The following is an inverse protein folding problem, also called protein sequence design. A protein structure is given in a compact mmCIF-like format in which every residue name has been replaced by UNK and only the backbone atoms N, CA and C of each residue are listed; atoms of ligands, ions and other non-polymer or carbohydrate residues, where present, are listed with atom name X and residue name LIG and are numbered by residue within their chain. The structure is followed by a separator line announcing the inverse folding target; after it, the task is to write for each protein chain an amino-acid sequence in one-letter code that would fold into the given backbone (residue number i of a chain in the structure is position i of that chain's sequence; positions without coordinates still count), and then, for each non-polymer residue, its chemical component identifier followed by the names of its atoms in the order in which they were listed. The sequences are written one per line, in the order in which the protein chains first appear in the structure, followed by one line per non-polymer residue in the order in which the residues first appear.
data_IF_802492844458
#
_entry.id   IF_802492844458
#
_cell.length_a   1.000
_cell.length_b   1.000
_cell.length_c   1.000
_cell.angle_alpha   90.00
_cell.angle_beta   90.00
_cell.angle_gamma   90.00
#
_symmetry.space_group_name_H-M   'P 1'
#
loop_
_entity.id
_entity.type
_entity.pdbx_description
1 polymer ?
#
# COMPACT_ATOMS: atom_id res chain seq x y z
N UNK A 1 -4.46 11.50 22.40
CA UNK A 1 -3.95 12.46 20.85
C UNK A 1 -4.52 13.45 20.55
N UNK A 2 -4.23 14.45 20.45
CA UNK A 2 -5.18 15.33 19.39
C UNK A 2 -5.02 15.60 18.26
N UNK A 3 -6.22 15.92 17.62
CA UNK A 3 -6.61 15.63 16.09
C UNK A 3 -5.96 16.66 15.55
N UNK A 4 -5.69 16.64 14.06
CA UNK A 4 -4.61 17.62 13.23
C UNK A 4 -5.59 19.34 13.35
N UNK A 5 -5.10 20.33 13.04
CA UNK A 5 -5.51 21.05 13.61
C UNK A 5 -5.97 21.64 12.31
N UNK A 6 -6.94 22.57 11.63
CA UNK A 6 -7.13 22.90 10.42
C UNK A 6 -6.03 23.75 9.48
N UNK A 7 -5.37 24.40 10.05
CA UNK A 7 -3.82 24.60 9.80
C UNK A 7 -3.27 23.55 9.32
N UNK A 8 -3.22 22.69 10.03
CA UNK A 8 -2.52 21.28 9.45
C UNK A 8 -2.51 20.59 8.44
N UNK A 9 -3.96 20.32 8.52
CA UNK A 9 -4.74 20.07 7.36
C UNK A 9 -5.02 20.82 5.85
N UNK A 10 -4.72 22.13 6.11
CA UNK A 10 -4.22 22.61 4.63
C UNK A 10 -2.89 22.29 4.85
N UNK A 11 -1.82 22.64 5.36
CA UNK A 11 -0.39 22.25 4.81
C UNK A 11 -0.22 20.63 4.01
N UNK A 12 -1.16 19.67 4.68
CA UNK A 12 -1.12 18.66 4.38
C UNK A 12 -1.64 18.22 2.93
N UNK A 13 -2.74 19.04 2.88
CA UNK A 13 -3.27 18.93 1.41
C UNK A 13 -2.31 19.79 0.20
N UNK A 14 -1.73 21.28 0.85
CA UNK A 14 -0.99 21.75 -0.45
C UNK A 14 0.05 20.94 -0.66
N UNK A 15 0.74 20.07 0.18
CA UNK A 15 1.73 19.40 -0.05
C UNK A 15 1.52 18.10 -0.54
N UNK A 16 -0.05 17.67 -0.52
CA UNK A 16 -0.36 16.66 -1.54
C UNK A 16 -0.66 16.95 -2.82
N UNK A 17 -1.38 18.24 -2.81
CA UNK A 17 -1.14 18.72 -4.19
C UNK A 17 0.18 19.17 -4.97
N UNK A 18 1.30 19.77 -4.41
CA UNK A 18 2.30 19.76 -5.15
C UNK A 18 3.20 18.52 -5.33
N UNK A 19 2.92 17.46 -4.65
CA UNK A 19 3.67 15.98 -5.36
C UNK A 19 2.57 15.74 -6.58
N UNK A 20 1.25 15.68 -6.42
CA UNK A 20 0.63 15.61 -7.53
C UNK A 20 0.48 16.36 -8.51
N UNK A 21 1.04 17.77 -8.69
CA UNK A 21 1.86 18.25 -9.88
C UNK A 21 3.36 18.29 -10.69
N UNK A 22 4.23 17.59 -9.23
CA UNK A 22 5.29 17.43 -9.66
C UNK A 22 5.34 16.20 -10.61
N UNK A 23 4.29 14.98 -10.53
CA UNK A 23 4.41 13.92 -11.05
C UNK A 23 4.32 14.20 -12.69
N UNK A 24 5.57 13.54 -13.71
CA UNK A 24 5.21 13.56 -15.13
C UNK A 24 4.06 13.03 -15.53
N UNK A 25 3.40 14.25 -16.55
CA UNK A 25 2.32 13.92 -17.16
C UNK A 25 2.19 12.67 -17.89
N UNK A 26 3.27 11.97 -18.34
CA UNK A 26 3.78 10.71 -18.65
C UNK A 26 3.51 9.70 -18.17
N UNK A 27 3.88 9.81 -17.24
CA UNK A 27 3.44 8.83 -15.56
C UNK A 27 2.35 8.76 -15.41
N UNK A 28 1.61 10.03 -15.29
CA UNK A 28 -0.47 9.89 -15.19
C UNK A 28 -0.68 8.99 -16.10
N UNK A 29 -0.10 9.68 -17.40
CA UNK A 29 -1.24 8.96 -18.42
C UNK A 29 -0.42 7.57 -18.62
N UNK A 30 0.35 7.01 -18.28
CA UNK A 30 1.09 5.48 -17.97
C UNK A 30 -0.07 4.75 -17.20
N UNK A 31 -0.70 5.58 -15.76
CA UNK A 31 -0.80 4.85 -14.67
C UNK A 31 -2.68 5.14 -14.91
N UNK A 32 -3.39 6.10 -16.16
CA UNK A 32 -4.59 6.02 -16.66
C UNK A 32 -5.10 4.73 -17.87
N UNK A 33 -3.62 4.26 -18.33
CA UNK A 33 -3.59 3.10 -19.51
C UNK A 33 -3.51 2.21 -18.61
N UNK A 34 -3.04 1.85 -17.67
CA UNK A 34 -2.55 0.89 -17.23
C UNK A 34 -3.22 -0.50 -17.07
N UNK A 35 -4.65 -0.11 -16.51
CA UNK A 35 -5.77 -1.17 -16.49
C UNK A 35 -5.72 -1.80 -17.46
N UNK A 36 -6.37 -0.91 -18.84
CA UNK A 36 -6.45 -1.71 -19.95
C UNK A 36 -4.76 -2.81 -21.09
N UNK A 37 -4.00 -2.24 -20.41
CA UNK A 37 -2.62 -2.62 -20.81
C UNK A 37 -2.59 -4.20 -20.30
N UNK A 38 -2.89 -4.19 -18.25
CA UNK A 38 -2.60 -5.16 -17.45
C UNK A 38 -3.89 -6.26 -18.06
N UNK A 39 -4.55 -5.94 -18.58
CA UNK A 39 -5.96 -6.70 -19.04
C UNK A 39 -5.50 -7.53 -20.31
N UNK A 40 -5.02 -6.62 -21.49
CA UNK A 40 -4.87 -7.03 -22.72
C UNK A 40 -3.55 -8.15 -22.75
N UNK A 41 -2.85 -7.78 -21.81
CA UNK A 41 -1.32 -8.91 -21.44
C UNK A 41 -1.76 -10.12 -21.36
N UNK A 42 -0.64 -10.64 -22.68
CA UNK A 42 -0.51 -12.10 -22.89
C UNK A 42 0.66 -12.30 -22.12
N UNK A 43 0.50 -12.38 -20.60
CA UNK A 43 1.81 -12.70 -20.26
C UNK A 43 1.11 -13.43 -18.11
N UNK A 44 2.12 -13.98 -17.76
CA UNK A 44 1.85 -14.61 -16.12
C UNK A 44 1.57 -13.62 -15.42
N UNK A 45 0.49 -13.79 -14.39
CA UNK A 45 -0.20 -12.67 -13.16
C UNK A 45 1.69 -12.38 -12.61
N UNK A 46 2.42 -12.92 -12.62
CA UNK A 46 4.11 -12.53 -12.32
C UNK A 46 3.97 -11.31 -13.02
N UNK A 47 4.21 -11.17 -13.99
CA UNK A 47 5.01 -10.50 -15.14
C UNK A 47 3.85 -9.45 -15.42
N UNK A 48 2.75 -10.02 -15.24
CA UNK A 48 1.43 -8.47 -15.37
C UNK A 48 1.64 -7.45 -13.55
N UNK A 49 2.00 -8.15 -12.69
CA UNK A 49 2.26 -7.49 -11.63
C UNK A 49 3.57 -6.99 -11.43
N UNK A 50 4.43 -7.17 -12.08
CA UNK A 50 5.65 -6.56 -12.33
C UNK A 50 5.41 -5.49 -12.83
N UNK A 51 4.93 -5.02 -13.97
CA UNK A 51 4.56 -4.16 -14.28
C UNK A 51 3.81 -2.98 -14.12
N UNK A 52 2.75 -3.35 -13.03
CA UNK A 52 2.05 -2.17 -12.17
C UNK A 52 2.82 -1.95 -11.37
N UNK A 53 4.19 -2.04 -10.94
CA UNK A 53 4.61 -2.07 -9.82
C UNK A 53 5.94 -1.08 -10.41
N UNK A 54 6.13 -1.20 -11.64
CA UNK A 54 7.05 -0.41 -12.11
C UNK A 54 6.40 1.23 -12.79
N UNK A 55 5.44 0.74 -13.12
CA UNK A 55 4.64 2.10 -12.81
C UNK A 55 4.46 2.87 -11.22
N UNK A 56 4.23 2.01 -10.94
CA UNK A 56 4.17 2.06 -8.92
C UNK A 56 5.00 3.21 -8.64
N UNK A 57 6.82 2.39 -9.01
CA UNK A 57 7.89 2.99 -8.42
C UNK A 57 8.06 4.64 -9.56
N UNK A 58 7.77 4.52 -10.58
CA UNK A 58 7.57 5.71 -11.49
C UNK A 58 6.90 7.16 -10.39
N UNK A 59 5.57 6.86 -10.02
CA UNK A 59 4.89 7.18 -9.82
C UNK A 59 4.68 7.84 -8.24
N UNK A 60 5.62 7.30 -7.36
CA UNK A 60 6.08 7.58 -5.94
C UNK A 60 7.52 7.59 -6.29
N UNK A 61 8.46 8.21 -6.92
CA UNK A 61 9.83 8.05 -7.02
C UNK A 61 9.81 10.04 -6.75
N UNK A 62 9.27 10.78 -6.85
CA UNK A 62 9.36 12.56 -6.29
C UNK A 62 8.93 12.31 -4.58
N UNK A 63 8.41 11.33 -4.19
CA UNK A 63 7.52 11.49 -3.24
C UNK A 63 8.30 11.81 -2.02
N UNK A 64 9.65 11.21 -1.46
CA UNK A 64 9.91 11.12 -0.19
C UNK A 64 10.40 13.01 0.43
N UNK A 65 10.24 14.02 -0.80
CA UNK A 65 10.45 14.98 -0.65
C UNK A 65 8.28 15.83 -0.13
N UNK A 66 7.77 15.06 0.01
CA UNK A 66 6.16 16.00 0.52
C UNK A 66 5.64 14.95 1.20
N UNK A 67 6.13 13.56 2.01
CA UNK A 67 5.72 13.07 3.25
C UNK A 67 6.26 13.09 4.38
N UNK A 68 5.65 12.05 5.33
CA UNK A 68 6.35 12.42 6.75
C UNK A 68 7.41 10.94 7.02
N UNK A 69 6.45 10.00 5.73
CA UNK A 69 7.27 8.62 5.82
C UNK A 69 8.53 8.91 5.18
N UNK A 70 9.72 8.19 5.73
CA UNK A 70 11.04 7.59 5.81
C UNK A 70 11.44 6.46 6.33
N UNK A 71 12.38 5.80 5.69
CA UNK A 71 13.06 4.56 6.18
C UNK A 71 13.25 4.57 7.91
N UNK A 72 12.64 3.10 8.28
CA UNK A 72 12.18 3.32 10.11
C UNK A 72 10.79 3.16 10.09
N UNK A 73 10.12 4.45 9.21
CA UNK A 73 8.98 4.64 9.59
C UNK A 73 7.84 3.56 9.51
N UNK A 74 7.28 3.03 10.54
CA UNK A 74 6.51 1.79 11.02
C UNK A 74 5.00 1.96 11.33
N UNK A 75 4.69 3.31 11.74
CA UNK A 75 3.45 3.82 12.10
C UNK A 75 2.36 2.72 11.25
N UNK A 76 2.23 2.88 9.93
CA UNK A 76 1.71 2.08 9.07
C UNK A 76 1.36 0.33 9.35
N UNK A 77 2.56 -0.31 9.66
CA UNK A 77 2.69 -1.60 10.02
C UNK A 77 1.95 -1.85 10.65
N UNK A 78 0.93 -1.06 12.05
CA UNK A 78 0.58 -1.19 12.67
C UNK A 78 -0.83 -1.35 12.67
N UNK A 79 -1.28 -0.85 11.39
CA UNK A 79 -2.95 -1.24 10.80
C UNK A 79 -3.31 -2.13 9.99
N UNK A 80 -4.57 -2.21 9.55
CA UNK A 80 -4.73 -3.29 9.02
C UNK A 80 -4.58 -3.05 7.28
N UNK A 81 -3.83 -3.56 6.34
CA UNK A 81 -3.09 -3.91 5.84
C UNK A 81 -3.75 -4.55 4.62
N UNK A 82 -4.40 -4.51 3.58
CA UNK A 82 -5.45 -5.59 2.67
C UNK A 82 -4.26 -5.19 1.64
N UNK A 83 -4.19 -6.78 1.47
CA UNK A 83 -3.31 -6.86 -0.26
C UNK A 83 -4.18 -8.19 -0.97
N UNK A 84 -3.83 -8.56 -2.08
CA UNK A 84 -4.28 -9.31 -2.86
C UNK A 84 -3.37 -10.77 -2.34
N UNK A 85 -4.04 -12.06 -3.31
CA UNK A 85 -3.36 -13.46 -3.14
C UNK A 85 -2.18 -12.83 -3.96
N UNK A 86 -2.03 -12.58 -5.15
CA UNK A 86 -0.96 -12.47 -6.31
C UNK A 86 0.06 -11.37 -5.52
N UNK A 87 -0.39 -10.72 -4.70
CA UNK A 87 0.77 -10.08 -3.49
C UNK A 87 1.39 -10.74 -2.72
N UNK A 88 0.48 -11.63 -2.14
CA UNK A 88 1.25 -12.05 -1.26
C UNK A 88 2.09 -13.02 -1.65
N UNK A 89 1.92 -14.01 -3.14
CA UNK A 89 2.72 -15.02 -3.30
C UNK A 89 3.63 -13.93 -4.58
N UNK A 90 3.88 -12.45 -4.44
CA UNK A 90 4.82 -11.88 -4.86
C UNK A 90 5.97 -11.67 -3.35
N UNK A 91 5.27 -11.48 -2.32
CA UNK A 91 5.93 -11.69 -0.95
C UNK A 91 6.59 -12.98 -0.75
N UNK A 92 5.81 -13.92 -0.91
CA UNK A 92 6.46 -15.51 -0.19
C UNK A 92 7.80 -15.40 -1.22
N UNK A 93 7.71 -15.21 -2.62
CA UNK A 93 9.19 -15.46 -3.88
C UNK A 93 10.37 -15.00 -3.19
N UNK A 94 10.08 -13.31 -2.38
CA UNK A 94 10.64 -12.37 -1.78
C UNK A 94 11.50 -12.86 -0.46
N UNK A 95 10.54 -13.65 0.21
CA UNK A 95 10.72 -13.22 1.79
C UNK A 95 11.39 -15.18 2.04
N UNK A 96 10.86 -15.96 1.21
CA UNK A 96 10.92 -17.26 1.74
C UNK A 96 9.85 -17.84 2.21
N UNK A 97 9.14 -16.99 2.89
CA UNK A 97 8.42 -16.84 4.25
C UNK A 97 6.79 -17.59 3.17
N UNK A 98 6.45 -18.99 3.37
CA UNK A 98 4.77 -18.97 2.49
C UNK A 98 3.67 -18.42 3.07
N UNK A 99 2.78 -17.90 1.94
CA UNK A 99 1.46 -17.34 2.19
C UNK A 99 0.67 -18.43 2.40
N UNK A 100 -0.32 -18.65 3.88
CA UNK A 100 -1.50 -19.19 3.28
C UNK A 100 -2.36 -18.86 2.52
N UNK A 101 -3.18 -20.55 1.94
CA UNK A 101 -3.44 -20.28 0.90
C UNK A 101 -5.11 -19.81 1.71
N UNK A 102 -5.58 -18.72 0.62
CA UNK A 102 -7.24 -18.27 0.86
C UNK A 102 -8.52 -18.53 0.25
N UNK A 103 -8.86 -19.14 0.55
CA UNK A 103 -10.05 -19.27 -1.12
C UNK A 103 -11.14 -18.33 -1.23
N UNK A 104 -11.39 -17.26 -0.15
CA UNK A 104 -12.51 -16.44 -0.18
C UNK A 104 -11.76 -15.38 0.46
N UNK A 105 -12.07 -13.80 -0.46
CA UNK A 105 -11.48 -12.68 0.25
C UNK A 105 -12.42 -12.54 1.90
N UNK A 106 -11.32 -11.87 2.38
CA UNK A 106 -11.85 -11.62 4.09
C UNK A 106 -11.92 -10.23 4.42
N UNK A 107 -12.84 -9.88 4.81
CA UNK A 107 -12.82 -8.10 5.42
C UNK A 107 -12.95 -8.40 6.98
N UNK A 108 -12.29 -7.57 7.34
CA UNK A 108 -12.20 -7.18 9.29
C UNK A 108 -12.55 -5.44 9.55
N UNK A 109 -13.23 -5.52 10.17
CA UNK A 109 -13.34 -4.18 11.34
C UNK A 109 -12.05 -3.57 11.27
N UNK A 110 -11.75 -1.93 11.14
CA UNK A 110 -10.25 -1.57 11.03
C UNK A 110 -9.92 -1.83 12.46
N UNK A 111 -10.46 -2.07 13.89
CA UNK A 111 -9.99 -2.63 14.74
C UNK A 111 -9.30 -3.68 15.00
N UNK A 112 -9.40 -4.78 13.92
CA UNK A 112 -9.04 -6.22 14.29
C UNK A 112 -7.55 -6.38 13.99
N UNK A 113 -6.74 -5.39 13.38
CA UNK A 113 -5.32 -5.54 13.25
C UNK A 113 -4.88 -4.07 13.81
N UNK A 114 -5.78 -3.46 14.17
CA UNK A 114 -4.90 -1.74 14.73
C UNK A 114 -4.12 -2.53 16.25
N UNK A 115 -3.04 -1.89 15.97
CA UNK A 115 -2.07 -2.49 16.85
C UNK A 115 -1.54 -3.15 16.47
N UNK A 116 -1.49 -3.94 16.17
CA UNK A 116 -1.03 -5.23 15.92
C UNK A 116 0.27 -5.13 15.16
N UNK A 117 1.39 -5.73 14.95
CA UNK A 117 2.64 -5.39 14.35
C UNK A 117 2.42 -5.96 13.03
N UNK A 118 2.66 -5.33 11.98
CA UNK A 118 2.95 -6.44 10.52
C UNK A 118 3.64 -7.56 10.49
N UNK A 119 3.61 -8.95 10.32
CA UNK A 119 4.56 -10.13 10.45
C UNK A 119 5.95 -9.63 9.63
N UNK A 120 5.76 -8.46 8.92
CA UNK A 120 7.15 -8.08 7.99
C UNK A 120 7.89 -6.88 9.12
N UNK A 121 7.56 -6.69 9.87
CA UNK A 121 8.10 -5.69 10.95
C UNK A 121 9.04 -6.18 11.94
N UNK A 122 10.15 -5.47 11.67
CA UNK A 122 11.13 -5.84 12.57
C UNK A 122 11.29 -5.27 13.83
N UNK A 123 10.57 -5.64 14.84
CA UNK A 123 9.76 -4.57 15.99
C UNK A 123 11.57 -4.12 16.84
N UNK A 124 12.39 -4.82 16.56
CA UNK A 124 13.46 -4.24 17.43
C UNK A 124 14.54 -3.08 17.07
N UNK A 125 14.20 -2.93 15.37
CA UNK A 125 14.51 -1.55 14.42
C UNK A 125 13.78 -0.99 14.11
N UNK A 126 12.51 -0.94 14.29
CA UNK A 126 11.76 -0.67 13.56
C UNK A 126 11.19 -0.16 12.18
N UNK A 127 12.02 -1.63 11.19
CA UNK A 127 12.06 -1.31 10.16
C UNK A 127 11.07 -2.37 9.31
N UNK A 128 10.73 -2.32 7.90
CA UNK A 128 9.98 -3.45 7.39
C UNK A 128 11.07 -4.30 6.52
N UNK A 129 11.15 -5.48 6.61
CA UNK A 129 11.99 -6.44 6.19
C UNK A 129 11.76 -6.96 5.11
N UNK A 130 10.23 -6.43 4.46
CA UNK A 130 10.24 -6.33 3.03
C UNK A 130 10.36 -4.96 2.04
N UNK A 131 11.18 -4.18 3.21
CA UNK A 131 10.94 -2.63 2.65
C UNK A 131 10.93 -2.60 0.44
N UNK A 132 11.54 -3.73 0.09
CA UNK A 132 11.66 -3.29 -1.48
C UNK A 132 10.33 -3.95 -2.18
N UNK A 133 9.84 -5.25 -1.66
CA UNK A 133 8.83 -5.54 -1.70
C UNK A 133 7.38 -5.43 -1.11
N UNK A 134 7.48 -4.09 -0.43
CA UNK A 134 5.75 -3.61 -0.10
C UNK A 134 4.97 -3.90 -0.59
N UNK A 135 4.05 -4.17 -0.16
CA UNK A 135 2.24 -4.56 -1.53
C UNK A 135 2.31 -2.56 -1.70
N UNK A 136 0.81 -2.90 -2.70
CA UNK A 136 0.69 -1.40 -3.33
C UNK A 136 0.13 -0.73 -2.43
N UNK A 137 -0.93 -1.25 -1.30
CA UNK A 137 -1.47 -0.68 -0.33
C UNK A 137 0.12 -0.01 1.04
N UNK A 138 0.53 -0.41 1.41
CA UNK A 138 1.63 0.24 1.79
C UNK A 138 2.10 0.95 1.25
N UNK A 139 2.65 0.68 -0.20
CA UNK A 139 3.18 2.15 -0.88
C UNK A 139 2.56 3.43 -1.23
N UNK A 140 1.33 3.21 -1.27
CA UNK A 140 -0.22 4.42 -1.56
C UNK A 140 -0.40 5.14 -0.04
N UNK A 141 -0.35 4.42 1.01
CA UNK A 141 -0.61 4.91 2.30
C UNK A 141 0.67 5.39 2.81
N UNK A 142 0.41 7.08 3.24
CA UNK A 142 1.48 8.04 3.14
C UNK A 142 0.65 8.98 4.07
N UNK A 143 1.59 9.89 4.78
CA UNK A 143 1.19 11.34 5.51
C UNK A 143 2.03 12.51 4.67
N UNK A 144 0.96 13.22 4.29
CA UNK A 144 1.35 14.75 3.70
C UNK A 144 1.79 15.71 4.97
N UNK A 145 1.40 14.93 6.18
CA UNK A 145 1.85 15.74 7.18
C UNK A 145 3.74 15.99 7.27
N UNK A 146 3.98 16.94 8.18
CA UNK A 146 5.45 16.93 8.78
C UNK A 146 5.70 15.95 9.54
N UNK A 147 4.73 15.22 10.15
CA UNK A 147 5.18 13.43 10.81
C UNK A 147 4.36 12.87 10.71
N UNK A 148 4.29 11.66 11.13
CA UNK A 148 3.97 10.13 10.77
C UNK A 148 2.36 10.61 12.12
N UNK A 149 2.35 11.25 12.85
CA UNK A 149 1.82 11.62 14.52
C UNK A 149 0.23 11.46 14.51
N UNK A 150 -0.34 11.55 13.19
CA UNK A 150 -1.77 11.08 12.75
C UNK A 150 -1.60 9.56 11.96
N UNK A 151 -0.81 9.04 11.90
CA UNK A 151 -0.55 8.00 11.47
C UNK A 151 -0.64 6.62 12.88
N UNK A 152 -1.03 7.30 13.89
CA UNK A 152 -1.10 6.27 14.87
C UNK A 152 -2.44 5.80 15.15
N UNK A 153 -2.74 4.65 15.27
CA UNK A 153 -3.95 3.86 14.91
C UNK A 153 -5.51 4.59 15.49
N UNK A 154 -4.96 5.00 17.10
CA UNK A 154 -5.46 5.66 18.51
C UNK A 154 -6.22 7.18 17.46
N UNK A 155 -6.00 7.15 16.49
CA UNK A 155 -6.57 8.44 15.95
C UNK A 155 -6.93 8.28 14.10
N UNK A 156 -6.17 7.94 13.61
CA UNK A 156 -6.31 7.14 12.04
C UNK A 156 -7.53 7.39 11.53
N UNK A 157 -8.24 6.18 12.41
CA UNK A 157 -9.69 5.82 12.04
C UNK A 157 -10.56 6.46 12.30
N UNK A 158 -10.31 7.85 12.72
CA UNK A 158 -11.18 8.85 13.11
C UNK A 158 -11.16 10.08 12.32
N UNK A 159 -10.11 10.35 11.74
CA UNK A 159 -10.07 11.37 11.24
C UNK A 159 -9.84 11.38 9.87
N UNK A 160 -10.13 12.48 9.19
CA UNK A 160 -10.15 12.58 7.78
C UNK A 160 -8.57 13.55 7.41
N UNK A 161 -7.98 12.79 6.25
CA UNK A 161 -6.95 12.90 5.70
C UNK A 161 -6.90 13.00 4.46
N UNK A 162 -5.49 14.42 3.72
CA UNK A 162 -5.36 14.05 2.23
C UNK A 162 -4.77 12.55 2.03
N UNK A 163 -5.43 11.49 1.41
CA UNK A 163 -4.55 10.31 1.03
C UNK A 163 -4.30 10.41 -0.76
N UNK A 164 -3.54 9.50 -1.43
CA UNK A 164 -3.03 9.26 -2.58
C UNK A 164 -4.51 8.74 -3.23
N UNK A 165 -5.14 8.94 -4.76
CA UNK A 165 -6.08 8.22 -5.10
C UNK A 165 -5.37 8.07 -6.52
N UNK A 166 -4.78 6.92 -6.92
CA UNK A 166 -4.59 6.05 -7.91
C UNK A 166 -5.23 4.97 -8.70
N UNK A 167 -6.49 5.37 -9.07
CA UNK A 167 -7.47 4.07 -9.65
C UNK A 167 -6.75 3.29 -10.89
N UNK A 168 -5.84 3.98 -11.32
CA UNK A 168 -5.68 2.65 -12.11
C UNK A 168 -4.93 1.78 -12.17
N UNK A 169 -3.90 2.27 -10.91
CA UNK A 169 -2.53 1.38 -10.16
C UNK A 169 -3.91 0.11 -9.46
N UNK A 170 -5.36 0.59 -8.97
CA UNK A 170 -5.90 -0.21 -7.92
C UNK A 170 -6.80 -1.27 -9.24
N UNK A 171 -7.49 -0.74 -10.26
CA UNK A 171 -8.59 -1.51 -11.25
C UNK A 171 -7.37 -2.02 -11.95
N UNK A 172 -5.82 -2.31 -11.69
CA UNK A 172 -4.81 -2.94 -12.50
C UNK A 172 -4.96 -4.57 -12.24
N UNK A 173 -4.02 -3.92 -10.47
CA UNK A 173 -3.87 -5.08 -9.47
C UNK A 173 -5.51 -5.93 -9.53
N UNK A 174 -6.32 -5.65 -9.42
CA UNK A 174 -7.83 -6.12 -9.16
C UNK A 174 -7.95 -7.18 -10.34
N UNK A 175 -7.49 -6.62 -11.38
CA UNK A 175 -7.35 -7.56 -12.89
C UNK A 175 -6.24 -8.59 -13.10
N UNK A 176 -5.33 -8.42 -12.12
CA UNK A 176 -4.37 -9.67 -12.03
C UNK A 176 -5.02 -10.91 -11.59
N UNK A 177 -5.76 -11.54 -11.87
CA UNK A 177 -6.11 -12.83 -11.13
C UNK A 177 -6.00 -14.32 -12.47
N UNK A 178 -5.92 -15.54 -12.08
CA UNK A 178 -5.73 -16.59 -12.67
C UNK A 178 -7.28 -16.82 -13.68
N UNK A 179 -7.25 -17.35 -14.63
CA UNK A 179 -8.59 -17.52 -15.23
C UNK A 179 -9.41 -18.29 -14.52
N UNK A 180 -10.67 -18.20 -14.82
CA UNK A 180 -10.78 -19.08 -13.16
C UNK A 180 -11.35 -19.08 -11.98
N UNK A 181 -10.07 -17.94 -11.59
CA UNK A 181 -10.41 -17.91 -10.01
C UNK A 181 -10.91 -16.35 -9.18
N UNK A 182 -11.54 -16.29 -8.59
CA UNK A 182 -12.16 -14.93 -8.09
C UNK A 182 -10.18 -14.26 -7.26
N UNK A 183 -10.34 -12.94 -7.85
CA UNK A 183 -9.52 -12.15 -6.72
C UNK A 183 -9.76 -12.69 -5.36
N UNK A 184 -8.79 -12.63 -4.67
CA UNK A 184 -8.74 -13.03 -3.16
C UNK A 184 -8.11 -11.56 -2.80
N UNK A 185 -8.75 -10.94 -1.73
CA UNK A 185 -8.14 -9.91 -0.88
C UNK A 185 -8.85 -10.37 0.49
N UNK A 186 -7.37 -10.25 1.46
CA UNK A 186 -7.84 -9.92 3.07
C UNK A 186 -6.62 -9.41 3.34
N UNK A 187 -6.32 -9.64 4.81
CA UNK A 187 -5.17 -8.61 5.38
C UNK A 187 -3.86 -9.49 4.89
N UNK A 188 -2.78 -8.63 5.66
CA UNK A 188 -1.43 -9.09 5.14
C UNK A 188 -1.18 -10.51 6.40
N UNK A 189 -1.69 -10.02 7.20
CA UNK A 189 -1.98 -11.37 8.30
C UNK A 189 -2.79 -12.42 8.22
N UNK A 190 -3.51 -12.55 7.24
CA UNK A 190 -4.41 -13.81 7.37
C UNK A 190 -3.79 -14.51 5.89
N UNK A 191 -2.59 -13.54 5.30
CA UNK A 191 -1.64 -14.74 4.59
C UNK A 191 -0.33 -15.16 5.28
N UNK A 192 -0.20 -14.47 6.28
CA UNK A 192 1.15 -14.44 6.94
C UNK A 192 0.84 -13.98 8.39
N UNK A 193 0.49 -15.22 9.01
CA UNK A 193 -0.20 -15.33 10.44
C UNK A 193 1.13 -15.08 10.91
N UNK A 194 1.19 -14.69 12.27
CA UNK A 194 2.52 -14.46 13.27
C UNK A 194 2.59 -16.02 14.09
N UNK A 195 3.30 -16.68 13.58
CA UNK A 195 4.01 -18.03 14.49
C UNK A 195 3.79 -17.33 15.95
N UNK A 196 2.95 -17.42 16.87
CA UNK A 196 3.40 -18.19 18.23
C UNK A 196 4.72 -18.36 18.63
#
# INVERSE_FOLDING_TARGET
MQNPTENELIQAESRREAYMNAIPKEVIAQEDRLPIQIQSMNASNKSKLQNIYLVAEELFRLRPSFVACKEGCSSCCHMNISITSEEASRISTATAQKAKEISFSISHPLSTFAGKPCPFLDISQGNCSIYPDRPLACRKHVSFFDSATYCDVTIANDISVPLMGFSGLDNALYSVKNKNQNLVIADIRDFFPSTK
#
